data_IF_247729715784
#
_entry.id   IF_247729715784
#
_cell.length_a   1.000
_cell.length_b   1.000
_cell.length_c   1.000
_cell.angle_alpha   90.00
_cell.angle_beta   90.00
_cell.angle_gamma   90.00
#
_symmetry.space_group_name_H-M   'P 1'
#
loop_
_entity.id
_entity.type
_entity.pdbx_description
1 polymer ?
#
# COMPACT_ATOMS: atom_id res chain seq x y z
N UNK A 1 9.66 -4.54 -15.33
CA UNK A 1 7.98 -3.86 -15.44
C UNK A 1 7.19 -4.29 -14.23
N UNK A 2 7.71 -5.19 -12.92
CA UNK A 2 6.91 -5.89 -11.96
C UNK A 2 6.90 -4.22 -11.27
N UNK A 3 7.65 -3.12 -11.01
CA UNK A 3 7.65 -1.88 -10.24
C UNK A 3 6.37 -1.50 -10.35
N UNK A 4 6.09 -1.08 -11.92
CA UNK A 4 5.18 -0.01 -12.15
C UNK A 4 3.77 -0.98 -12.03
N UNK A 5 3.68 -2.25 -11.99
CA UNK A 5 2.61 -2.86 -11.58
C UNK A 5 2.64 -2.77 -9.88
N UNK A 6 3.76 -2.65 -8.82
CA UNK A 6 3.72 -2.33 -7.48
C UNK A 6 3.14 -1.00 -7.28
N UNK A 7 3.64 -0.19 -8.44
CA UNK A 7 3.35 1.48 -7.70
C UNK A 7 2.01 1.32 -8.22
N UNK A 8 1.39 0.91 -8.78
CA UNK A 8 -0.07 0.71 -9.68
C UNK A 8 -1.37 0.32 -8.47
N UNK A 9 -0.69 -1.21 -7.72
CA UNK A 9 -1.19 -1.88 -7.18
C UNK A 9 -1.14 -0.47 -5.41
N UNK A 10 -0.57 0.02 -5.46
CA UNK A 10 -0.18 0.90 -4.14
C UNK A 10 -0.84 2.02 -4.31
N UNK A 11 -0.99 2.54 -4.97
CA UNK A 11 -2.17 3.76 -5.54
C UNK A 11 -3.56 3.49 -4.77
N UNK A 12 -3.89 2.09 -5.87
CA UNK A 12 -5.30 1.75 -5.55
C UNK A 12 -5.26 1.49 -4.63
N UNK A 13 -4.52 0.68 -3.01
CA UNK A 13 -4.80 0.41 -2.57
C UNK A 13 -5.02 1.00 -1.08
N UNK A 14 -4.35 2.40 -1.50
CA UNK A 14 -4.56 3.82 -0.85
C UNK A 14 -5.84 4.56 -0.92
N UNK A 15 -6.16 4.56 -2.15
CA UNK A 15 -7.27 5.02 -2.59
C UNK A 15 -8.60 4.18 -2.13
N UNK A 16 -8.45 2.91 -2.21
CA UNK A 16 -9.11 2.12 -1.10
C UNK A 16 -9.46 2.46 -0.21
N UNK A 17 -8.19 2.35 0.78
CA UNK A 17 -8.40 2.68 2.13
C UNK A 17 -8.69 4.34 2.23
N UNK A 18 -8.40 5.24 2.12
CA UNK A 18 -9.24 6.34 1.99
C UNK A 18 -10.51 6.72 2.01
N UNK A 19 -11.27 5.84 0.80
CA UNK A 19 -12.91 5.48 0.34
C UNK A 19 -13.47 4.83 1.49
N UNK A 20 -12.84 3.92 2.20
CA UNK A 20 -13.38 3.29 3.15
C UNK A 20 -13.52 4.02 4.88
N UNK A 21 -12.56 5.28 4.99
CA UNK A 21 -12.26 6.18 5.95
C UNK A 21 -13.17 7.16 5.65
N UNK A 22 -13.57 7.68 4.37
CA UNK A 22 -14.58 8.74 4.49
C UNK A 22 -15.89 7.76 4.91
N UNK A 23 -16.58 6.76 4.30
CA UNK A 23 -17.64 5.76 3.74
C UNK A 23 -18.01 5.34 5.54
N UNK A 24 -16.88 4.70 6.22
CA UNK A 24 -17.35 3.44 7.75
C UNK A 24 -17.06 4.76 8.95
N UNK A 25 -15.67 5.17 8.65
CA UNK A 25 -15.74 5.71 10.10
C UNK A 25 -14.40 6.79 10.08
N UNK A 26 -14.49 7.90 10.78
CA UNK A 26 -13.31 8.89 10.40
C UNK A 26 -12.01 8.38 11.50
N UNK A 27 -11.89 7.57 12.12
CA UNK A 27 -10.94 6.97 13.05
C UNK A 27 -10.25 5.68 11.78
N UNK A 28 -10.66 5.19 10.57
CA UNK A 28 -9.89 4.55 9.70
C UNK A 28 -8.75 5.54 9.17
N UNK A 29 -8.74 7.10 9.39
CA UNK A 29 -8.03 7.69 8.62
C UNK A 29 -6.68 7.34 9.07
N UNK A 30 -6.42 7.47 10.16
CA UNK A 30 -5.46 7.03 11.56
C UNK A 30 -4.70 5.52 10.80
N UNK A 31 -5.52 4.80 10.61
CA UNK A 31 -4.91 3.26 9.82
C UNK A 31 -4.37 3.91 8.33
N UNK A 32 -5.13 4.89 7.82
CA UNK A 32 -4.79 4.80 6.16
C UNK A 32 -3.33 6.15 6.37
N UNK A 33 -3.25 6.73 7.47
CA UNK A 33 -2.05 7.25 7.36
C UNK A 33 -0.74 6.70 7.71
N UNK A 34 -1.21 5.62 8.68
CA UNK A 34 0.07 4.76 9.58
C UNK A 34 0.31 3.81 8.01
N UNK A 35 -0.50 3.06 6.95
CA UNK A 35 -0.26 3.02 5.90
C UNK A 35 0.67 3.34 5.13
N UNK A 36 0.04 4.57 4.89
CA UNK A 36 0.76 5.84 3.93
C UNK A 36 2.18 6.11 4.34
N UNK A 37 2.32 6.28 5.65
CA UNK A 37 4.04 6.58 6.52
C UNK A 37 4.84 5.13 6.47
N UNK A 38 4.54 4.03 6.13
CA UNK A 38 5.28 2.78 5.92
C UNK A 38 5.16 2.44 4.51
N UNK A 39 4.50 3.40 3.46
CA UNK A 39 4.81 3.26 1.86
C UNK A 39 5.95 4.09 1.17
N UNK A 40 5.36 5.66 2.69
CA UNK A 40 6.66 6.72 2.42
C UNK A 40 8.13 5.84 2.41
N UNK A 41 7.98 5.44 3.86
CA UNK A 41 9.62 4.77 4.21
C UNK A 41 9.87 3.85 2.91
N UNK A 42 9.27 3.00 2.88
CA UNK A 42 9.22 1.96 1.74
C UNK A 42 10.04 2.83 0.63
N UNK A 43 9.82 3.98 0.00
CA UNK A 43 9.69 4.89 -1.04
C UNK A 43 11.37 4.96 -1.36
N UNK A 44 11.77 5.29 0.16
CA UNK A 44 12.63 5.64 0.39
C UNK A 44 14.38 5.20 0.79
N UNK A 45 13.69 3.57 1.67
CA UNK A 45 14.59 2.59 2.16
C UNK A 45 15.17 1.67 0.98
N UNK A 46 14.04 1.86 -0.25
CA UNK A 46 13.94 0.83 -1.52
C UNK A 46 13.55 -0.44 -0.43
N UNK A 47 13.24 -0.53 0.31
CA UNK A 47 12.43 -1.81 1.23
C UNK A 47 11.33 -1.58 0.71
N UNK A 48 10.48 -2.58 -0.01
CA UNK A 48 9.33 -2.79 -0.80
C UNK A 48 8.31 -3.56 0.51
N UNK A 49 7.69 -3.72 1.54
CA UNK A 49 7.05 -4.18 2.14
C UNK A 49 5.86 -4.68 1.10
N UNK A 50 5.53 -3.37 0.21
CA UNK A 50 4.11 -4.29 -0.54
C UNK A 50 4.59 -5.47 -1.83
N UNK A 51 6.37 -5.38 -1.96
CA UNK A 51 7.00 -6.14 -2.82
C UNK A 51 6.97 -7.83 -2.01
N UNK A 52 6.98 -7.65 -0.82
CA UNK A 52 7.03 -9.17 0.12
C UNK A 52 5.24 -9.34 0.34
N UNK A 53 4.39 -8.07 0.34
CA UNK A 53 3.22 -8.57 0.59
C UNK A 53 2.72 -9.28 -0.93
N UNK A 54 3.15 -8.70 -2.12
CA UNK A 54 2.78 -9.09 -3.03
C UNK A 54 3.24 -10.79 -3.36
N UNK A 55 4.56 -10.79 -3.52
CA UNK A 55 5.50 -11.94 -3.26
C UNK A 55 4.36 -12.87 -2.19
N UNK A 56 4.11 -12.54 -1.26
CA UNK A 56 3.45 -13.40 -0.28
C UNK A 56 1.82 -13.70 -0.39
N UNK A 57 1.25 -12.80 -0.57
CA UNK A 57 -0.66 -13.19 -1.18
C UNK A 57 -0.87 -13.37 -2.16
N UNK A 58 -0.10 -12.93 -3.70
CA UNK A 58 -0.17 -13.13 -4.97
C UNK A 58 0.64 -14.09 -5.21
N UNK A 59 2.19 -14.63 -4.77
CA UNK A 59 2.87 -15.61 -5.21
C UNK A 59 3.33 -15.26 -6.39
N UNK A 60 3.64 -14.41 -6.88
CA UNK A 60 4.06 -13.51 -8.26
C UNK A 60 5.57 -13.58 -7.78
N UNK A 61 6.80 -14.50 -8.51
CA UNK A 61 8.07 -14.72 -8.42
C UNK A 61 8.06 -13.48 -9.40
N UNK A 62 9.22 -12.87 -9.19
CA UNK A 62 10.02 -11.85 -10.24
C UNK A 62 10.71 -12.79 -11.29
#
# INVERSE_FOLDING_TARGET
MINRLIRAIAGTFVIISVLLGMYVNQNWFWFTIFVGVNLLQSSITKWCLMEDILRKVFKIKE
#
